data_IF_768818675364
#
_entry.id   IF_768818675364
#
_cell.length_a   1.000
_cell.length_b   1.000
_cell.length_c   1.000
_cell.angle_alpha   90.00
_cell.angle_beta   90.00
_cell.angle_gamma   90.00
#
_symmetry.space_group_name_H-M   'P 1'
#
loop_
_entity.id
_entity.type
_entity.pdbx_description
1 polymer ?
#
# COMPACT_ATOMS: atom_id res chain seq x y z
N UNK A 1 -6.33 -2.53 -13.97
CA UNK A 1 -5.68 -3.99 -13.90
C UNK A 1 -4.34 -2.91 -13.01
N UNK A 2 -3.67 -3.61 -11.71
CA UNK A 2 -2.75 -2.60 -10.95
C UNK A 2 -1.45 -3.67 -11.88
N UNK A 3 -0.32 -2.97 -11.90
CA UNK A 3 0.84 -3.20 -11.91
C UNK A 3 2.02 -3.36 -10.71
N UNK A 4 3.15 -3.96 -10.38
CA UNK A 4 4.35 -3.44 -10.12
C UNK A 4 4.80 -2.52 -10.40
N UNK A 5 5.35 -1.40 -9.36
CA UNK A 5 5.93 -0.23 -9.33
C UNK A 5 4.73 1.24 -9.50
N UNK A 6 3.72 0.43 -9.53
CA UNK A 6 2.53 1.88 -9.54
C UNK A 6 2.33 2.35 -8.33
N UNK A 7 2.23 3.19 -8.36
CA UNK A 7 1.88 4.06 -6.86
C UNK A 7 0.21 4.34 -6.78
N UNK A 8 0.03 3.88 -5.71
CA UNK A 8 -1.52 3.73 -5.05
C UNK A 8 -1.71 4.71 -4.32
N UNK A 9 -2.72 5.20 -4.14
CA UNK A 9 -3.49 5.52 -2.84
C UNK A 9 -4.48 5.40 -1.92
N UNK A 10 -4.54 5.36 -0.33
CA UNK A 10 -5.36 4.58 0.21
C UNK A 10 -6.81 5.22 0.88
N UNK A 11 -7.72 4.37 0.08
CA UNK A 11 -9.15 4.77 0.30
C UNK A 11 -9.49 5.10 1.34
N UNK A 12 -9.73 3.86 2.61
CA UNK A 12 -9.42 4.07 4.04
C UNK A 12 -8.38 3.69 5.28
N UNK A 13 -8.87 4.01 5.95
CA UNK A 13 -7.79 3.21 7.03
C UNK A 13 -7.95 1.69 6.81
N UNK A 14 -6.86 1.36 7.41
CA UNK A 14 -6.10 -0.14 7.12
C UNK A 14 -5.55 -0.60 8.39
N UNK A 15 -5.22 0.41 9.49
CA UNK A 15 -4.43 -0.26 10.78
C UNK A 15 -3.97 1.63 11.32
N UNK A 16 -3.22 1.38 12.41
CA UNK A 16 -3.11 2.68 12.88
C UNK A 16 -1.90 3.05 12.56
N UNK A 17 -0.82 2.81 11.43
CA UNK A 17 0.35 3.10 10.74
C UNK A 17 -0.40 3.61 9.33
N UNK A 18 -1.15 3.22 8.84
CA UNK A 18 -1.53 3.06 7.55
C UNK A 18 -3.32 3.90 7.39
N UNK A 19 -3.21 5.30 6.86
CA UNK A 19 -4.60 5.69 6.83
C UNK A 19 -4.94 6.07 5.63
N UNK A 20 -6.41 6.43 5.25
CA UNK A 20 -6.48 7.09 3.97
C UNK A 20 -5.55 8.47 3.95
N UNK A 21 -5.43 8.45 2.29
CA UNK A 21 -5.27 9.35 1.37
C UNK A 21 -3.43 8.86 1.20
N UNK A 22 -2.95 7.72 2.45
CA UNK A 22 -1.31 7.82 2.33
C UNK A 22 -1.11 7.03 0.85
N UNK A 23 0.14 7.28 0.07
CA UNK A 23 0.78 7.12 -0.82
C UNK A 23 1.54 5.91 -0.39
N UNK A 24 1.48 4.79 -1.61
CA UNK A 24 2.35 3.77 -1.13
C UNK A 24 2.82 2.96 -2.69
N UNK A 25 3.64 2.06 -3.57
CA UNK A 25 4.10 1.63 -4.25
C UNK A 25 3.35 0.13 -4.36
N UNK A 26 3.10 -0.22 -5.40
CA UNK A 26 2.87 -1.91 -5.53
C UNK A 26 4.04 -2.23 -5.93
N UNK A 27 4.47 -3.42 -4.76
CA UNK A 27 5.86 -4.06 -4.73
C UNK A 27 5.37 -5.50 -5.67
N UNK A 28 4.19 -6.14 -5.49
CA UNK A 28 3.70 -7.21 -6.48
C UNK A 28 2.18 -7.36 -6.48
N UNK A 29 1.65 -7.95 -7.63
CA UNK A 29 0.33 -8.25 -8.05
C UNK A 29 0.05 -9.79 -7.71
N UNK A 30 -0.73 -10.37 -7.14
CA UNK A 30 -0.94 -11.28 -6.27
C UNK A 30 -1.83 -12.12 -7.38
N UNK A 31 -3.22 -11.51 -7.52
CA UNK A 31 -4.10 -11.24 -8.17
C UNK A 31 -5.21 -9.94 -8.71
N UNK A 32 -6.05 -10.04 -9.39
CA UNK A 32 -6.59 -9.33 -9.61
C UNK A 32 -7.50 -8.23 -8.41
N UNK A 33 -7.43 -9.01 -6.97
CA UNK A 33 -8.17 -8.44 -5.99
C UNK A 33 -6.87 -7.82 -4.86
N UNK A 34 -6.11 -8.40 -5.13
CA UNK A 34 -4.97 -8.39 -4.09
C UNK A 34 -3.34 -7.58 -4.78
N UNK A 35 -2.94 -6.96 -3.83
CA UNK A 35 -1.69 -6.44 -4.22
C UNK A 35 -0.92 -6.06 -2.85
N UNK A 36 0.39 -6.53 -3.09
CA UNK A 36 1.57 -6.34 -2.04
C UNK A 36 2.39 -4.98 -2.44
N UNK A 37 2.14 -3.84 -1.01
CA UNK A 37 2.48 -2.62 -1.04
C UNK A 37 3.04 -2.15 -0.04
N UNK A 38 4.10 -1.17 -0.60
CA UNK A 38 5.20 -0.81 0.45
C UNK A 38 4.64 1.02 1.01
N UNK A 39 4.77 1.47 1.67
CA UNK A 39 4.41 2.77 2.16
C UNK A 39 5.65 3.29 2.70
N UNK A 40 5.95 4.37 2.55
CA UNK A 40 7.66 5.08 3.11
C UNK A 40 6.76 6.56 3.65
N UNK A 41 7.47 6.51 5.56
CA UNK A 41 7.65 7.73 5.83
C UNK A 41 8.10 8.83 5.14
N UNK A 42 8.11 10.08 6.08
CA UNK A 42 8.32 11.81 5.73
C UNK A 42 10.15 11.46 5.73
N UNK A 43 10.89 10.07 6.12
CA UNK A 43 12.52 10.30 6.06
C UNK A 43 12.89 9.43 4.84
N UNK A 44 11.67 8.61 4.31
CA UNK A 44 12.26 7.86 2.96
C UNK A 44 12.37 6.49 3.56
N UNK A 45 11.87 6.10 5.03
CA UNK A 45 12.10 4.42 5.65
C UNK A 45 10.79 3.86 5.70
N UNK A 46 10.64 2.60 5.04
CA UNK A 46 9.49 2.08 5.07
C UNK A 46 8.96 1.96 6.44
N UNK A 47 7.44 1.99 6.75
CA UNK A 47 6.97 2.03 7.57
C UNK A 47 6.28 0.94 8.26
N UNK A 48 7.32 0.34 9.42
CA UNK A 48 7.07 -0.79 9.95
C UNK A 48 5.47 -0.68 10.84
N UNK A 49 4.65 -2.05 10.70
CA UNK A 49 3.57 -2.03 11.65
C UNK A 49 3.66 -3.99 11.90
N UNK A 50 3.91 -4.57 13.25
CA UNK A 50 3.91 -5.48 13.83
C UNK A 50 5.02 -6.54 13.26
N UNK A 51 5.90 -5.63 12.98
CA UNK A 51 7.44 -6.48 12.15
C UNK A 51 7.26 -6.51 10.67
N UNK A 52 6.01 -6.04 10.26
CA UNK A 52 5.88 -6.08 8.29
C UNK A 52 6.14 -4.63 8.27
N UNK A 53 6.89 -4.67 6.77
CA UNK A 53 7.22 -3.27 6.09
C UNK A 53 6.61 -3.71 4.78
N UNK A 54 6.26 -4.49 4.68
CA UNK A 54 4.82 -4.18 3.34
C UNK A 54 3.52 -4.76 3.50
N UNK A 55 2.75 -4.79 3.05
CA UNK A 55 0.99 -5.25 3.15
C UNK A 55 0.29 -5.29 1.83
N UNK A 56 -0.32 -6.56 2.18
CA UNK A 56 -1.37 -6.98 1.36
C UNK A 56 -2.28 -6.58 1.46
N UNK A 57 -2.77 -5.85 0.10
CA UNK A 57 -4.14 -4.44 0.50
C UNK A 57 -5.00 -5.34 -0.86
N UNK A 58 -5.89 -5.51 -0.73
CA UNK A 58 -7.48 -4.96 -1.41
C UNK A 58 -7.41 -4.41 -2.37
N UNK A 59 -7.24 -4.56 -3.80
CA UNK A 59 -7.94 -3.46 -4.47
C UNK A 59 -9.04 -2.62 -4.54
N UNK A 60 -9.94 -3.03 -3.98
CA UNK A 60 -10.78 -2.32 -3.40
C UNK A 60 -10.69 -0.48 -2.53
N UNK A 61 -9.89 -1.28 -1.94
CA UNK A 61 -9.28 -0.14 -0.28
C UNK A 61 -7.93 0.74 -1.26
N UNK A 62 -7.64 0.63 -2.26
CA UNK A 62 -6.84 1.69 -3.15
C UNK A 62 -7.49 2.15 -4.44
N UNK A 63 -6.79 3.24 -5.01
CA UNK A 63 -6.96 4.04 -6.18
C UNK A 63 -5.44 4.17 -6.80
N UNK A 64 -5.47 3.83 -8.16
CA UNK A 64 -3.71 4.37 -9.00
C UNK A 64 -4.22 5.49 -8.78
N UNK A 65 -2.76 6.02 -8.55
CA UNK A 65 -2.81 7.62 -8.89
C UNK A 65 -1.90 7.48 -10.10
#
# INVERSE_FOLDING_TARGET
MFQPYQTIELLRDINPMLKIGMKGVILGVWDEETVEVEFLDNDGYNIEYNGQVTFTLKAKDVHPC
#
